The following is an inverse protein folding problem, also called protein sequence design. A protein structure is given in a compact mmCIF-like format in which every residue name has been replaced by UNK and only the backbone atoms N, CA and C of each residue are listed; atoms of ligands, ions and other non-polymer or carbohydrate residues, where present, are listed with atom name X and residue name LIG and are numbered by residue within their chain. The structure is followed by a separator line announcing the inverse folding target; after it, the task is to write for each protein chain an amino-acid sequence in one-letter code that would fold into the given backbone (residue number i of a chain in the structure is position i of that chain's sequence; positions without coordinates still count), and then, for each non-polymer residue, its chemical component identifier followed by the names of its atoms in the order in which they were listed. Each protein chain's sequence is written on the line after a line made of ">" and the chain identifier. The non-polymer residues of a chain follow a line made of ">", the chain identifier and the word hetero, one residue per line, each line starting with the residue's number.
data_IF_393967790664
#
_entry.id   IF_393967790664
#
_cell.length_a   1.000
_cell.length_b   1.000
_cell.length_c   1.000
_cell.angle_alpha   90.00
_cell.angle_beta   90.00
_cell.angle_gamma   90.00
#
_symmetry.space_group_name_H-M   'P 1'
#
loop_
_entity.id
_entity.type
_entity.pdbx_description
1 polymer ?
#
# COMPACT_ATOMS: atom_id res chain seq x y z
N UNK A 1 -8.29 -30.70 -7.12
CA UNK A 1 -8.30 -29.55 -8.19
C UNK A 1 -6.77 -28.75 -7.91
N UNK A 2 -5.68 -28.76 -8.14
CA UNK A 2 -4.51 -27.76 -8.07
C UNK A 2 -4.93 -26.31 -9.29
N UNK A 3 -5.09 -25.33 -7.82
CA UNK A 3 -4.99 -23.88 -8.19
C UNK A 3 -3.58 -23.99 -8.70
N UNK A 4 -3.22 -23.65 -10.12
CA UNK A 4 -1.66 -23.30 -10.44
C UNK A 4 -1.63 -22.29 -10.07
N UNK A 5 -0.25 -22.12 -9.27
CA UNK A 5 0.29 -20.66 -9.38
C UNK A 5 0.40 -19.74 -10.60
N UNK A 6 0.22 -18.84 -10.69
CA UNK A 6 -0.24 -17.90 -11.90
C UNK A 6 1.24 -17.90 -12.37
N UNK A 7 1.41 -17.74 -13.33
CA UNK A 7 2.87 -17.28 -13.78
C UNK A 7 3.55 -15.87 -13.54
N UNK A 8 4.65 -15.71 -13.60
CA UNK A 8 5.10 -13.88 -13.46
C UNK A 8 4.74 -13.24 -14.20
N UNK A 9 4.63 -13.58 -15.51
CA UNK A 9 3.91 -13.29 -16.59
C UNK A 9 2.22 -13.08 -16.60
N UNK A 10 1.63 -14.01 -16.12
CA UNK A 10 0.55 -13.24 -15.67
C UNK A 10 0.15 -11.94 -14.71
N UNK A 11 0.97 -12.16 -13.84
CA UNK A 11 0.85 -11.10 -13.06
C UNK A 11 0.90 -9.41 -13.33
N UNK A 12 2.35 -9.67 -14.08
CA UNK A 12 2.66 -8.35 -15.04
C UNK A 12 1.21 -7.96 -15.67
N UNK A 13 0.71 -8.51 -16.04
CA UNK A 13 -0.33 -8.35 -16.94
C UNK A 13 -1.57 -8.19 -16.11
N UNK A 14 -1.56 -8.32 -15.24
CA UNK A 14 -2.96 -7.91 -14.43
C UNK A 14 -2.46 -6.47 -13.50
N UNK A 15 -0.90 -6.19 -13.45
CA UNK A 15 -1.05 -4.75 -12.97
C UNK A 15 -0.74 -3.76 -14.17
N UNK A 16 -0.81 -4.09 -15.18
CA UNK A 16 -0.67 -3.63 -16.61
C UNK A 16 -2.21 -3.37 -17.09
N UNK A 17 -2.75 -4.53 -17.17
CA UNK A 17 -4.54 -3.99 -17.59
C UNK A 17 -5.21 -3.26 -15.93
N UNK A 18 -4.54 -3.19 -14.88
CA UNK A 18 -5.10 -2.45 -13.96
C UNK A 18 -4.71 -1.18 -14.59
N UNK A 19 -3.57 -1.01 -14.41
CA UNK A 19 -2.77 0.35 -14.46
C UNK A 19 -3.61 1.07 -15.92
N UNK A 20 -3.84 0.72 -16.79
CA UNK A 20 -4.59 0.75 -18.34
C UNK A 20 -5.81 1.55 -17.93
N UNK A 21 -6.42 1.02 -16.94
CA UNK A 21 -7.94 0.85 -16.85
C UNK A 21 -7.82 2.34 -16.77
N UNK A 22 -7.36 2.41 -15.33
CA UNK A 22 -7.00 3.46 -14.00
C UNK A 22 -6.63 4.68 -14.94
N UNK A 23 -5.70 4.29 -15.91
CA UNK A 23 -4.66 5.53 -16.56
C UNK A 23 -5.71 6.26 -17.44
N UNK A 24 -6.54 5.38 -18.21
CA UNK A 24 -7.79 5.78 -19.41
C UNK A 24 -8.40 6.52 -18.68
N UNK A 25 -9.44 5.86 -17.51
CA UNK A 25 -10.52 6.47 -16.91
C UNK A 25 -10.28 7.72 -16.31
N UNK A 26 -8.82 8.13 -15.59
CA UNK A 26 -8.38 10.01 -15.49
C UNK A 26 -8.20 10.33 -16.09
N UNK A 27 -7.87 9.95 -17.42
CA UNK A 27 -7.29 10.78 -18.81
C UNK A 27 -8.42 10.96 -19.74
N UNK A 28 -9.20 10.67 -19.84
CA UNK A 28 -10.20 10.86 -20.35
C UNK A 28 -10.83 12.18 -20.17
N UNK A 29 -10.66 13.24 -19.00
CA UNK A 29 -11.18 14.52 -18.49
C UNK A 29 -9.62 15.28 -18.32
N UNK A 30 -8.59 14.72 -18.13
CA UNK A 30 -7.54 15.53 -18.32
C UNK A 30 -6.31 15.20 -19.01
N UNK A 31 -5.73 16.56 -19.55
CA UNK A 31 -4.54 16.22 -20.44
C UNK A 31 -3.22 15.74 -19.72
N UNK A 32 -2.50 15.71 -20.30
CA UNK A 32 -1.01 15.07 -19.85
C UNK A 32 -0.53 16.42 -18.88
N UNK A 33 -0.77 17.46 -19.90
CA UNK A 33 -0.18 19.00 -18.79
C UNK A 33 -0.71 19.06 -17.68
N UNK A 34 -2.19 18.77 -17.54
CA UNK A 34 -2.70 19.00 -15.86
C UNK A 34 -2.24 17.72 -15.07
N UNK A 35 -2.07 16.50 -15.57
CA UNK A 35 -1.83 15.43 -14.70
C UNK A 35 -0.37 15.24 -14.44
N UNK A 36 0.52 16.28 -15.03
CA UNK A 36 1.74 16.29 -15.15
C UNK A 36 2.02 17.38 -13.49
N UNK A 37 1.49 18.88 -13.90
CA UNK A 37 0.99 19.66 -12.52
C UNK A 37 0.48 19.37 -11.36
N UNK A 38 -0.30 18.15 -11.60
CA UNK A 38 -1.07 17.79 -10.51
C UNK A 38 -0.30 16.44 -9.67
N UNK A 39 0.73 15.76 -10.51
CA UNK A 39 1.86 15.09 -10.16
C UNK A 39 2.84 15.89 -9.59
N UNK A 40 3.28 16.49 -10.52
CA UNK A 40 4.72 17.40 -9.07
C UNK A 40 3.66 18.35 -7.63
N UNK A 41 2.49 19.21 -7.97
CA UNK A 41 1.83 19.56 -6.51
C UNK A 41 1.44 18.77 -5.60
N UNK A 42 1.47 17.05 -6.14
CA UNK A 42 1.11 16.69 -5.41
C UNK A 42 2.76 15.64 -4.33
N UNK A 43 3.62 15.60 -4.90
CA UNK A 43 4.94 15.26 -4.41
C UNK A 43 5.34 16.19 -3.59
N UNK A 44 5.37 18.00 -3.87
CA UNK A 44 5.47 18.47 -3.72
C UNK A 44 5.09 18.55 -1.62
N UNK A 45 3.54 17.93 -1.92
CA UNK A 45 2.91 18.02 -0.63
C UNK A 45 3.39 16.75 0.44
N UNK A 46 3.57 15.67 -0.45
CA UNK A 46 4.21 14.30 0.41
C UNK A 46 5.61 14.70 0.45
N UNK A 47 6.24 15.34 -0.17
CA UNK A 47 7.98 15.47 0.00
C UNK A 47 8.43 17.13 1.05
N UNK A 48 7.11 17.92 0.77
CA UNK A 48 8.14 19.35 2.06
C UNK A 48 7.31 19.52 2.66
N UNK A 49 5.97 19.05 2.84
CA UNK A 49 5.29 19.93 3.40
C UNK A 49 4.66 18.92 5.09
N UNK A 50 5.41 17.64 4.76
CA UNK A 50 5.77 16.80 6.36
C UNK A 50 5.54 17.30 7.79
N UNK A 51 6.20 18.91 7.67
CA UNK A 51 6.86 19.27 8.64
C UNK A 51 5.51 20.29 9.22
N UNK A 52 4.55 20.94 8.67
CA UNK A 52 3.29 21.19 8.51
C UNK A 52 2.03 20.17 8.72
N UNK A 53 1.40 19.81 9.63
CA UNK A 53 -0.06 19.08 9.89
C UNK A 53 -0.47 19.32 8.94
N UNK A 54 -0.73 19.18 7.89
CA UNK A 54 -1.99 19.36 6.54
C UNK A 54 -3.31 18.52 7.00
N UNK A 55 -4.82 19.44 7.45
CA UNK A 55 -5.32 18.46 7.28
C UNK A 55 -5.84 16.91 6.42
N UNK A 56 -5.90 15.88 7.55
CA UNK A 56 -5.85 14.64 6.65
C UNK A 56 -6.98 14.92 5.93
N UNK A 57 -6.65 14.52 4.56
CA UNK A 57 -7.33 14.43 3.09
C UNK A 57 -7.15 15.70 2.35
N UNK A 58 -7.03 16.84 2.84
CA UNK A 58 -6.76 17.74 2.01
C UNK A 58 -5.76 17.84 0.75
N UNK A 59 -4.68 16.10 0.95
CA UNK A 59 -3.96 15.93 -0.27
C UNK A 59 -4.97 15.87 -1.79
N UNK A 60 -6.12 15.34 -1.43
CA UNK A 60 -6.55 14.72 -2.40
C UNK A 60 -8.00 15.27 -2.81
N UNK A 61 -7.35 17.09 -2.43
CA UNK A 61 -8.93 17.68 -2.61
C UNK A 61 -9.35 17.77 -4.06
N UNK A 62 -8.46 17.94 -5.05
CA UNK A 62 -9.10 18.39 -6.54
C UNK A 62 -8.58 16.55 -7.42
N UNK A 63 -9.33 17.30 -8.26
CA UNK A 63 -9.58 15.49 -9.34
C UNK A 63 -8.45 15.28 -9.73
N UNK A 64 -7.19 16.40 -10.47
CA UNK A 64 -6.42 16.33 -10.73
C UNK A 64 -5.45 15.46 -9.73
N UNK A 65 -4.99 15.67 -8.46
CA UNK A 65 -4.39 15.65 -7.47
C UNK A 65 -5.08 13.89 -7.20
N UNK A 66 -6.26 13.93 -7.21
CA UNK A 66 -6.62 12.52 -7.48
C UNK A 66 -6.54 11.49 -8.52
N UNK A 67 -6.30 12.01 -9.47
CA UNK A 67 -5.74 11.57 -11.21
C UNK A 67 -4.38 11.24 -10.34
N UNK A 68 -3.82 11.81 -10.14
CA UNK A 68 -2.19 11.42 -9.79
C UNK A 68 -1.82 10.60 -8.85
N UNK A 69 -2.88 10.74 -7.79
CA UNK A 69 -2.66 9.44 -6.94
C UNK A 69 -2.85 8.55 -7.43
N UNK A 70 -3.95 7.90 -8.02
CA UNK A 70 -4.46 7.23 -8.43
C UNK A 70 -3.60 6.41 -9.65
N UNK A 71 -3.16 7.53 -11.02
CA UNK A 71 -2.24 7.08 -11.49
C UNK A 71 -0.97 6.24 -11.40
N UNK A 72 -0.30 7.52 -10.89
CA UNK A 72 1.25 7.60 -10.60
C UNK A 72 1.49 6.80 -9.28
N UNK A 73 1.28 7.34 -7.96
CA UNK A 73 1.67 7.18 -6.84
C UNK A 73 1.09 5.15 -6.58
N UNK A 74 -0.26 5.17 -6.88
CA UNK A 74 -0.70 3.76 -6.68
C UNK A 74 -0.19 2.64 -7.54
N UNK A 75 0.46 3.41 -8.58
CA UNK A 75 0.98 2.31 -9.62
C UNK A 75 2.79 2.03 -8.82
N UNK A 76 3.39 2.97 -8.36
CA UNK A 76 4.70 2.71 -7.38
C UNK A 76 4.52 1.60 -6.50
N UNK A 77 3.60 2.15 -5.47
CA UNK A 77 2.97 1.39 -4.53
C UNK A 77 2.80 -0.03 -4.96
N UNK A 78 2.15 -0.40 -6.23
CA UNK A 78 1.80 -1.41 -6.27
C UNK A 78 3.19 -2.26 -6.66
N UNK A 79 4.14 -1.64 -7.68
CA UNK A 79 5.26 -2.44 -8.17
C UNK A 79 6.25 -2.79 -7.00
N UNK A 80 6.34 -1.86 -5.65
CA UNK A 80 7.33 -1.92 -5.05
C UNK A 80 6.64 -3.02 -3.38
N UNK A 81 4.90 -3.04 -3.59
CA UNK A 81 4.48 -4.18 -2.67
C UNK A 81 5.03 -5.66 -3.54
N UNK A 82 4.70 -5.01 -5.11
CA UNK A 82 4.93 -6.83 -5.62
C UNK A 82 6.21 -6.99 -5.39
N UNK A 83 7.40 -6.55 -5.62
CA UNK A 83 8.92 -7.09 -5.20
C UNK A 83 8.70 -7.44 -3.79
N UNK A 84 8.38 -6.55 -3.28
CA UNK A 84 8.09 -6.82 -1.68
C UNK A 84 7.36 -8.34 -1.29
N UNK A 85 6.89 -8.94 -2.09
CA UNK A 85 5.98 -9.96 -1.85
C UNK A 85 6.86 -11.59 -1.92
N UNK A 86 7.68 -10.87 -2.94
CA UNK A 86 8.86 -12.45 -3.60
C UNK A 86 9.83 -12.21 -2.28
N UNK A 87 10.75 -10.74 -2.14
CA UNK A 87 11.68 -10.61 -1.18
C UNK A 87 11.13 -11.20 0.35
N UNK A 88 9.87 -11.15 0.84
CA UNK A 88 9.48 -11.45 2.32
C UNK A 88 8.72 -12.98 1.95
N UNK A 89 8.54 -13.43 0.85
CA UNK A 89 8.19 -14.93 0.68
C UNK A 89 6.31 -14.43 1.14
N UNK A 90 6.06 -13.89 0.95
CA UNK A 90 4.43 -12.88 1.49
C UNK A 90 3.26 -14.02 0.82
N UNK A 91 3.75 -14.61 -0.34
CA UNK A 91 3.15 -15.35 -1.41
C UNK A 91 2.63 -16.82 -0.68
N UNK A 92 3.46 -17.14 -0.04
CA UNK A 92 3.13 -17.88 0.83
C UNK A 92 2.94 -18.18 2.54
N UNK A 93 2.23 -17.17 2.44
CA UNK A 93 1.42 -16.84 3.47
C UNK A 93 -0.07 -17.11 3.70
N UNK A 94 -0.25 -17.91 4.44
CA UNK A 94 -1.82 -18.44 4.15
C UNK A 94 -2.76 -17.17 5.19
N UNK A 95 -3.42 -16.92 4.32
CA UNK A 95 -4.01 -15.60 4.21
C UNK A 95 -5.47 -15.72 4.09
N UNK A 96 -6.53 -15.40 5.54
CA UNK A 96 -8.11 -15.51 4.89
C UNK A 96 -8.57 -14.10 5.10
N UNK A 97 -8.00 -13.44 5.30
CA UNK A 97 -8.28 -11.62 5.71
C UNK A 97 -7.04 -10.58 5.36
N UNK A 98 -6.85 -9.80 4.36
CA UNK A 98 -6.14 -8.64 4.35
C UNK A 98 -6.53 -7.35 4.88
N UNK A 99 -6.11 -6.93 6.38
CA UNK A 99 -6.53 -5.75 6.79
C UNK A 99 -5.90 -4.72 6.44
N UNK A 100 -6.01 -3.69 5.30
CA UNK A 100 -4.87 -2.12 5.15
C UNK A 100 -5.94 -0.87 5.80
N UNK A 101 -4.35 -0.65 6.63
CA UNK A 101 -4.38 0.48 7.26
C UNK A 101 -4.28 1.92 6.05
N UNK A 102 -5.16 2.85 6.38
CA UNK A 102 -4.63 4.19 5.61
C UNK A 102 -4.64 3.17 3.61
N UNK A 103 -5.50 2.76 3.23
CA UNK A 103 -5.61 1.40 2.43
C UNK A 103 -5.57 2.40 0.80
N UNK A 104 -5.72 4.10 1.14
CA UNK A 104 -5.94 4.78 0.03
C UNK A 104 -6.83 3.80 -1.57
N UNK A 105 -6.03 3.36 -2.29
CA UNK A 105 -6.30 3.36 -3.47
C UNK A 105 -6.71 1.88 -3.47
N UNK A 106 -6.15 0.79 -2.42
CA UNK A 106 -6.44 -0.38 -2.15
C UNK A 106 -5.45 -1.53 -2.94
N UNK A 107 -4.44 -0.95 -3.52
CA UNK A 107 -3.69 -1.66 -4.32
C UNK A 107 -2.61 -2.61 -4.08
N UNK A 108 -2.16 -2.03 -2.88
CA UNK A 108 -0.91 -2.56 -1.99
C UNK A 108 -1.73 -4.17 -1.59
N UNK A 109 -2.55 -3.59 -0.82
CA UNK A 109 -3.44 -4.99 -0.26
C UNK A 109 -3.99 -6.04 -1.55
N UNK A 110 -4.01 -5.70 -2.73
CA UNK A 110 -4.83 -5.66 -3.68
C UNK A 110 -3.51 -7.00 -4.45
N UNK A 111 -2.30 -6.67 -4.22
CA UNK A 111 -1.27 -7.05 -5.41
C UNK A 111 -0.71 -8.18 -4.34
N UNK A 112 -1.08 -8.02 -2.89
CA UNK A 112 -0.40 -9.29 -2.01
C UNK A 112 -1.62 -9.91 -1.87
N UNK A 113 -3.40 -10.03 -1.86
CA UNK A 113 -4.08 -10.84 -2.16
C UNK A 113 -3.83 -11.43 -3.66
N UNK A 114 -3.89 -11.10 -4.46
CA UNK A 114 -3.73 -11.95 -5.78
C UNK A 114 -2.74 -12.82 -5.57
N UNK A 115 -1.76 -12.65 -5.32
CA UNK A 115 -0.61 -13.65 -4.74
C UNK A 115 -0.49 -14.57 -3.56
N UNK A 116 -1.20 -14.31 -2.70
CA UNK A 116 -1.48 -15.08 -1.27
C UNK A 116 -1.88 -16.27 -1.67
N UNK A 117 -1.02 -17.75 -1.29
CA UNK A 117 -1.92 -19.11 -1.32
C UNK A 117 -2.83 -19.21 -0.38
N UNK A 118 -3.89 -19.55 -1.44
CA UNK A 118 -5.21 -19.60 0.17
C UNK A 118 -5.77 -20.59 -0.73
N UNK A 119 -6.03 -22.18 0.46
CA UNK A 119 -6.91 -22.81 -0.28
C UNK A 119 -8.33 -22.39 -1.32
N UNK A 120 -9.04 -21.77 -0.42
CA UNK A 120 -10.06 -20.66 -1.12
C UNK A 120 -10.32 -19.93 -1.87
N UNK A 121 -9.04 -19.54 -2.31
CA UNK A 121 -9.18 -18.39 -2.96
C UNK A 121 -8.67 -17.29 -2.75
N UNK A 122 -7.92 -16.06 -3.64
CA UNK A 122 -7.89 -15.00 -2.67
C UNK A 122 -8.12 -14.48 -1.59
N UNK A 123 -7.47 -14.15 -0.67
CA UNK A 123 -7.28 -13.08 0.14
C UNK A 123 -9.09 -12.59 0.64
N UNK A 124 -9.91 -12.43 1.30
CA UNK A 124 -10.85 -11.27 1.58
C UNK A 124 -10.08 -10.02 2.16
N UNK A 125 -10.22 -8.84 1.19
CA UNK A 125 -10.19 -7.46 1.76
C UNK A 125 -10.48 -6.31 3.10
N UNK A 126 -10.07 -5.84 3.28
CA UNK A 126 -10.89 -4.90 4.37
C UNK A 126 -10.12 -3.73 4.05
N UNK A 127 -10.35 -2.71 3.82
CA UNK A 127 -9.50 -1.49 3.52
C UNK A 127 -10.39 -0.56 4.61
N UNK A 128 -9.47 0.58 5.48
CA UNK A 128 -9.86 1.38 6.32
C UNK A 128 -9.02 2.78 6.12
N UNK A 129 -9.87 3.83 6.06
CA UNK A 129 -8.92 4.82 5.50
C UNK A 129 -10.07 6.21 5.81
N UNK A 130 -9.75 7.03 6.28
CA UNK A 130 -10.42 8.80 6.09
C UNK A 130 -10.95 9.08 5.16
N UNK A 131 -10.62 8.98 4.54
CA UNK A 131 -10.96 9.43 2.76
C UNK A 131 -11.83 8.69 1.96
N UNK A 132 -13.42 9.35 1.89
CA UNK A 132 -13.90 8.78 1.08
C UNK A 132 -13.77 8.47 -0.14
N UNK A 133 -13.23 9.54 -1.34
CA UNK A 133 -12.59 9.32 -2.99
C UNK A 133 -12.00 7.87 -2.68
N UNK A 134 -10.62 7.88 -1.88
CA UNK A 134 -9.80 6.65 -1.52
C UNK A 134 -10.61 4.69 -1.30
N UNK A 135 -11.58 5.19 -0.58
CA UNK A 135 -12.24 4.26 0.01
C UNK A 135 -13.12 3.50 -1.97
N UNK A 136 -13.64 4.61 -2.21
CA UNK A 136 -14.67 4.35 -3.53
C UNK A 136 -13.35 3.56 -4.84
N UNK A 137 -12.20 4.48 -4.82
CA UNK A 137 -11.15 3.61 -5.63
C UNK A 137 -10.79 2.53 -5.32
N UNK A 138 -10.31 1.65 -3.46
CA UNK A 138 -10.18 0.76 -3.51
C UNK A 138 -11.04 -0.05 -3.60
N UNK A 139 -12.37 0.16 -4.02
CA UNK A 139 -13.54 -0.87 -4.39
C UNK A 139 -13.78 -0.78 -5.80
N UNK A 140 -13.20 0.05 -6.40
CA UNK A 140 -13.28 -0.18 -7.71
C UNK A 140 -12.13 -1.00 -8.16
N UNK A 141 -10.27 -0.81 -7.49
CA UNK A 141 -8.94 -1.84 -8.06
C UNK A 141 -9.50 -3.34 -7.92
N UNK A 142 -10.38 -3.67 -6.33
CA UNK A 142 -10.74 -4.54 -5.72
C UNK A 142 -12.29 -5.72 -7.15
N UNK A 143 -12.90 -4.51 -7.60
CA UNK A 143 -13.64 -5.28 -8.46
C UNK A 143 -13.16 -5.27 -9.66
N UNK A 144 -12.21 -4.53 -10.15
CA UNK A 144 -11.68 -4.74 -11.14
C UNK A 144 -10.39 -5.90 -11.60
N UNK A 145 -9.94 -6.26 -10.39
CA UNK A 145 -9.03 -7.32 -9.92
C UNK A 145 -10.01 -8.98 -9.78
N UNK A 146 -11.36 -8.56 -9.66
CA UNK A 146 -11.80 -9.90 -9.40
C UNK A 146 -12.13 -10.60 -7.50
N UNK A 147 -11.34 -9.39 -6.30
CA UNK A 147 -11.19 -9.54 -5.27
C UNK A 147 -12.40 -9.11 -4.67
N UNK A 148 -12.79 -9.74 -3.58
CA UNK A 148 -14.22 -9.96 -2.62
C UNK A 148 -13.21 -8.65 -1.30
N UNK A 149 -14.05 -7.82 -1.35
CA UNK A 149 -13.34 -6.55 -0.14
C UNK A 149 -14.49 -5.94 0.14
N UNK A 150 -14.63 -5.46 0.96
CA UNK A 150 -15.19 -3.90 1.83
C UNK A 150 -14.41 -3.05 2.77
N UNK A 151 -14.81 -1.50 2.26
CA UNK A 151 -14.12 -0.38 3.06
C UNK A 151 -14.83 0.15 4.17
N UNK A 152 -13.85 0.92 5.01
CA UNK A 152 -13.73 1.23 6.21
C UNK A 152 -14.32 2.45 6.55
N UNK A 153 -14.77 3.77 6.09
CA UNK A 153 -14.68 4.97 6.91
C UNK A 153 -14.53 5.38 7.82
N UNK A 154 -13.24 5.09 8.01
CA UNK A 154 -12.43 5.69 10.11
C UNK A 154 -11.35 5.95 10.19
N UNK A 155 -10.81 6.20 11.32
CA UNK A 155 -9.20 6.26 11.44
C UNK A 155 -8.63 4.52 11.61
N UNK A 156 -7.37 4.59 11.26
CA UNK A 156 -6.55 3.23 10.34
C UNK A 156 -6.32 2.88 12.60
N UNK A 157 -6.48 3.43 13.59
CA UNK A 157 -5.78 2.95 14.62
C UNK A 157 -7.46 2.20 15.19
N UNK A 158 -9.01 2.03 14.76
CA UNK A 158 -9.72 1.67 15.08
C UNK A 158 -10.03 0.51 13.94
N UNK A 159 -9.45 -0.67 13.97
CA UNK A 159 -9.42 -1.75 13.13
C UNK A 159 -10.21 -2.93 13.65
N UNK A 160 -11.21 -3.89 12.65
CA UNK A 160 -11.88 -4.88 13.36
C UNK A 160 -10.94 -6.02 14.06
N UNK A 161 -12.17 -6.66 14.47
CA UNK A 161 -11.39 -7.61 15.62
C UNK A 161 -10.77 -8.67 14.73
N UNK A 162 -9.49 -9.36 14.70
CA UNK A 162 -8.27 -9.86 14.99
C UNK A 162 -8.95 -11.26 14.85
N UNK A 163 -8.67 -12.18 13.57
CA UNK A 163 -8.78 -13.60 13.62
C UNK A 163 -7.57 -14.04 13.39
N UNK A 164 -7.46 -15.38 13.41
CA UNK A 164 -5.88 -16.00 13.13
C UNK A 164 -5.78 -16.53 11.40
N UNK A 165 -4.83 -16.26 10.72
CA UNK A 165 -4.93 -15.95 9.72
C UNK A 165 -5.02 -14.55 8.91
N UNK A 166 -5.39 -13.65 9.51
CA UNK A 166 -5.84 -12.05 8.79
C UNK A 166 -4.25 -11.53 9.16
N UNK A 167 -3.87 -11.08 8.02
CA UNK A 167 -2.88 -9.82 7.93
C UNK A 167 -3.34 -8.36 8.17
N UNK A 168 -2.43 -7.89 8.36
CA UNK A 168 -2.54 -5.79 8.80
C UNK A 168 -1.55 -5.73 7.95
N UNK A 169 -1.92 -4.93 6.71
CA UNK A 169 -0.76 -4.25 6.16
C UNK A 169 -0.93 -2.44 6.29
N UNK A 170 0.00 -1.71 6.83
CA UNK A 170 0.07 0.07 6.65
C UNK A 170 0.92 0.07 5.79
N UNK A 171 0.59 0.62 4.68
CA UNK A 171 1.26 0.62 3.12
C UNK A 171 1.97 2.28 3.20
N UNK A 172 2.57 3.51 3.32
CA UNK A 172 2.76 4.65 2.92
C UNK A 172 1.51 5.28 4.11
N UNK A 173 1.25 4.91 5.16
CA UNK A 173 0.14 5.49 6.16
C UNK A 173 0.76 6.12 7.42
N UNK A 174 1.27 5.00 8.30
CA UNK A 174 1.69 5.57 9.49
C UNK A 174 1.79 7.04 9.93
N UNK A 175 2.87 7.21 8.82
CA UNK A 175 3.63 8.71 8.56
C UNK A 175 2.64 9.95 8.90
N UNK A 176 1.67 9.72 8.83
CA UNK A 176 0.25 10.25 8.13
C UNK A 176 -0.51 10.39 9.60
N UNK A 177 0.01 9.47 10.75
CA UNK A 177 -0.67 9.76 11.60
C UNK A 177 -0.39 10.73 12.55
N UNK A 178 -0.72 11.67 13.91
CA UNK A 178 -0.19 12.53 14.81
C UNK A 178 0.48 11.02 15.92
N UNK A 179 1.49 12.07 16.67
CA UNK A 179 2.34 10.74 17.93
C UNK A 179 1.36 10.42 18.77
N UNK A 180 0.41 10.61 19.48
CA UNK A 180 -0.59 9.89 20.02
C UNK A 180 -1.55 8.35 19.40
N UNK A 181 -2.48 8.66 18.57
CA UNK A 181 -2.88 8.27 17.45
C UNK A 181 -1.70 6.62 16.87
N UNK A 182 -0.44 6.97 16.55
CA UNK A 182 0.54 6.34 15.96
C UNK A 182 0.69 5.21 17.12
N UNK A 183 1.23 5.81 18.49
CA UNK A 183 1.52 5.05 20.21
C UNK A 183 0.23 4.22 19.50
N UNK A 184 -0.80 4.41 20.30
CA UNK A 184 -2.21 3.28 19.83
C UNK A 184 -2.23 2.45 19.44
N UNK A 185 -1.95 3.02 17.09
CA UNK A 185 -1.76 1.85 16.46
C UNK A 185 -0.82 0.78 17.21
N UNK A 186 0.33 0.85 17.53
CA UNK A 186 1.55 0.06 17.44
C UNK A 186 0.53 -1.11 18.73
N UNK A 187 0.02 -0.17 19.40
CA UNK A 187 -0.27 -1.03 20.82
C UNK A 187 -1.28 -2.35 20.47
N UNK A 188 -2.24 -1.40 19.12
CA UNK A 188 -2.89 -2.61 18.69
C UNK A 188 -2.38 -3.45 17.69
N UNK A 189 -1.93 -3.21 17.21
CA UNK A 189 -1.01 -3.98 16.27
C UNK A 189 -0.02 -5.68 17.07
N UNK A 190 0.50 -4.93 17.91
CA UNK A 190 1.06 -5.73 18.73
C UNK A 190 -0.14 -6.87 19.61
N UNK A 191 -0.93 -6.48 20.05
CA UNK A 191 -2.23 -6.82 20.08
C UNK A 191 -2.87 -7.90 18.89
N UNK A 192 -3.18 -7.73 18.40
CA UNK A 192 -3.14 -8.26 17.03
C UNK A 192 -2.25 -9.44 16.38
N UNK A 193 -0.77 -9.42 16.89
CA UNK A 193 0.22 -10.15 16.70
C UNK A 193 0.04 -11.40 17.87
N UNK A 194 -0.12 -11.04 18.84
CA UNK A 194 -1.05 -12.22 19.94
C UNK A 194 -1.90 -12.66 19.15
N UNK A 195 -2.58 -12.27 18.48
CA UNK A 195 -3.84 -12.96 18.46
C UNK A 195 -3.59 -14.52 16.66
N UNK A 196 -2.18 -13.95 16.34
CA UNK A 196 -2.22 -14.55 15.16
C UNK A 196 -1.67 -13.94 13.85
N UNK A 197 -2.20 -12.53 13.90
CA UNK A 197 -2.10 -11.99 12.60
C UNK A 197 -0.50 -11.63 12.17
N UNK A 198 -0.64 -11.59 10.60
CA UNK A 198 0.55 -11.05 10.60
C UNK A 198 0.63 -10.15 10.20
N UNK A 199 1.90 -8.87 10.20
CA UNK A 199 2.04 -7.51 10.03
C UNK A 199 2.38 -7.15 9.52
N UNK A 200 2.44 -6.57 8.41
CA UNK A 200 3.45 -5.70 7.04
C UNK A 200 3.09 -4.09 6.99
N UNK A 201 4.45 -3.48 7.61
CA UNK A 201 4.65 -1.88 6.95
C UNK A 201 5.23 -1.76 6.68
N UNK A 202 4.93 -0.72 5.47
CA UNK A 202 5.35 -0.64 4.65
C UNK A 202 5.83 0.87 4.29
N UNK A 203 7.19 1.74 4.09
CA UNK A 203 7.02 3.22 4.31
C UNK A 203 8.15 3.45 3.75
N UNK A 204 8.33 5.04 3.00
CA UNK A 204 9.40 5.32 2.19
C UNK A 204 11.00 5.50 2.62
N UNK A 205 12.02 5.15 2.41
CA UNK A 205 13.19 5.86 2.86
C UNK A 205 13.41 6.90 3.53
N UNK A 206 12.91 7.42 4.77
CA UNK A 206 13.19 8.73 5.02
C UNK A 206 14.74 9.22 4.79
N UNK A 207 14.98 10.42 4.11
CA UNK A 207 15.98 11.45 4.16
C UNK A 207 16.52 12.00 5.66
N UNK A 208 15.41 11.79 6.33
CA UNK A 208 16.33 12.39 8.00
C UNK A 208 15.66 11.45 8.67
N UNK A 209 16.35 11.43 9.74
CA UNK A 209 15.88 10.44 10.68
C UNK A 209 14.14 10.22 11.57
N UNK A 210 13.78 9.47 11.43
CA UNK A 210 12.45 9.39 11.94
C UNK A 210 12.16 8.75 13.10
N UNK A 211 12.13 9.10 14.69
CA UNK A 211 12.36 9.08 15.58
C UNK A 211 11.06 7.59 15.67
N UNK A 212 9.96 7.68 15.49
CA UNK A 212 9.27 6.78 15.33
C UNK A 212 9.26 5.55 14.82
N UNK A 213 9.62 5.44 13.84
CA UNK A 213 10.53 4.25 13.43
C UNK A 213 11.37 3.36 14.13
N UNK A 214 12.67 4.11 14.39
CA UNK A 214 13.29 3.03 15.40
C UNK A 214 12.81 2.85 16.40
N UNK A 215 11.92 3.79 16.88
CA UNK A 215 11.26 2.89 18.32
C UNK A 215 10.27 1.38 17.79
N UNK A 216 9.72 1.60 16.63
CA UNK A 216 8.81 0.68 16.35
C UNK A 216 9.53 -0.59 15.69
N UNK A 217 10.92 -0.32 15.05
CA UNK A 217 11.85 -1.08 14.80
C UNK A 217 12.48 -2.16 15.69
N UNK A 218 12.54 -1.54 16.90
CA UNK A 218 13.06 -1.94 17.83
C UNK A 218 11.78 -2.82 18.76
N UNK A 219 11.22 -2.36 18.92
CA UNK A 219 9.49 -3.26 19.67
C UNK A 219 9.02 -4.72 19.08
N UNK A 220 9.22 -4.19 17.25
CA UNK A 220 8.86 -5.25 16.28
C UNK A 220 9.83 -6.58 16.51
N UNK A 221 11.28 -6.20 16.12
CA UNK A 221 12.49 -7.06 16.64
C UNK A 221 12.12 -7.83 17.82
N UNK A 222 11.77 -6.85 18.93
CA UNK A 222 11.53 -7.72 20.63
C UNK A 222 10.72 -8.88 20.30
N UNK A 223 9.81 -8.62 19.35
CA UNK A 223 8.34 -9.34 18.90
C UNK A 223 8.84 -11.01 18.21
N UNK A 224 10.30 -10.68 18.13
CA UNK A 224 10.72 -11.64 16.38
C UNK A 224 10.27 -11.30 15.26
N UNK A 225 10.32 -10.29 14.76
CA UNK A 225 10.24 -9.45 13.72
C UNK A 225 11.44 -9.05 13.49
N UNK A 226 11.61 -8.15 11.44
CA UNK A 226 12.57 -8.10 11.24
C UNK A 226 12.12 -6.33 10.41
N UNK A 227 13.81 -5.69 10.32
CA UNK A 227 13.77 -4.23 9.56
C UNK A 227 14.19 -4.99 8.55
N UNK A 228 13.82 -3.90 7.23
CA UNK A 228 14.56 -4.48 6.28
C UNK A 228 14.39 -3.15 5.46
N UNK A 229 15.45 -3.07 4.68
CA UNK A 229 15.26 -1.68 3.80
C UNK A 229 15.83 -2.62 2.30
N UNK A 230 14.79 -2.03 1.21
CA UNK A 230 14.49 -2.62 0.08
C UNK A 230 14.98 -1.77 -1.36
N UNK A 231 15.55 -2.32 -2.23
CA UNK A 231 15.46 -1.29 -3.58
C UNK A 231 15.29 -2.10 -5.01
N UNK A 232 14.16 -2.03 -6.10
CA UNK A 232 13.91 -2.26 -7.16
C UNK A 232 14.11 -1.58 -8.09
N UNK A 233 14.19 -2.50 -9.38
CA UNK A 233 14.00 -1.26 -10.82
C UNK A 233 12.88 -1.90 -11.43
N UNK A 234 11.74 -1.98 -11.26
CA UNK A 234 10.41 -2.39 -11.84
C UNK A 234 10.56 -1.88 -13.79
N UNK A 235 10.27 -2.33 -14.08
CA UNK A 235 9.59 -2.30 -15.48
C UNK A 235 8.33 -1.25 -15.52
N UNK A 236 8.60 -0.21 -16.02
CA UNK A 236 7.39 1.21 -16.21
C UNK A 236 7.08 1.17 -17.02
N UNK A 237 5.46 0.98 -17.62
CA UNK A 237 4.41 1.04 -18.07
C UNK A 237 4.80 2.63 -18.91
N UNK A 238 5.00 2.70 -20.20
CA UNK A 238 5.26 4.09 -20.62
C UNK A 238 4.59 5.03 -20.30
N UNK A 239 3.66 5.21 -20.38
CA UNK A 239 2.70 6.91 -19.54
C UNK A 239 3.06 6.87 -18.27
N UNK A 240 3.60 5.92 -17.56
CA UNK A 240 3.89 5.64 -15.91
C UNK A 240 5.42 6.67 -16.17
N UNK A 241 6.05 6.25 -17.30
CA UNK A 241 7.56 6.76 -17.31
C UNK A 241 7.69 7.83 -17.84
N UNK A 242 7.21 8.59 -18.73
CA UNK A 242 6.75 9.92 -19.47
C UNK A 242 6.06 10.60 -18.16
N UNK A 243 5.45 10.17 -17.51
CA UNK A 243 4.31 11.42 -16.39
C UNK A 243 5.57 11.46 -15.67
N UNK A 244 6.72 10.62 -14.93
CA UNK A 244 7.37 10.54 -13.87
C UNK A 244 8.63 11.48 -14.46
N UNK A 245 8.76 11.07 -15.39
CA UNK A 245 10.22 12.17 -15.77
C UNK A 245 9.90 13.13 -16.14
N UNK A 246 8.57 13.75 -16.62
CA UNK A 246 8.16 14.94 -17.67
C UNK A 246 7.57 15.73 -16.00
N UNK A 247 7.47 15.26 -15.32
CA UNK A 247 6.93 16.00 -13.43
C UNK A 247 9.16 16.17 -12.84
N UNK A 248 9.71 16.31 -13.12
CA UNK A 248 11.26 15.94 -13.31
C UNK A 248 11.44 15.03 -11.47
N UNK A 249 10.82 13.85 -12.07
CA UNK A 249 11.19 12.79 -11.00
C UNK A 249 11.80 11.37 -11.72
N UNK A 250 12.86 10.73 -10.90
CA UNK A 250 13.04 9.85 -11.41
C UNK A 250 12.99 8.50 -10.56
N UNK A 251 11.94 7.62 -10.67
CA UNK A 251 11.60 6.45 -10.07
C UNK A 251 11.91 5.19 -10.53
N UNK A 252 12.80 5.19 -11.46
CA UNK A 252 13.84 3.97 -12.22
C UNK A 252 14.12 2.76 -11.40
N UNK A 253 14.60 3.79 -9.82
CA UNK A 253 15.10 2.54 -8.69
C UNK A 253 14.04 3.41 -7.60
N UNK A 254 13.17 2.09 -7.32
CA UNK A 254 12.23 2.34 -6.16
C UNK A 254 12.82 2.04 -4.93
N UNK A 255 12.72 2.76 -3.75
CA UNK A 255 13.34 2.33 -2.38
C UNK A 255 12.33 2.15 -1.09
N UNK A 256 12.03 1.85 -0.64
CA UNK A 256 11.02 1.51 0.65
C UNK A 256 11.96 0.21 1.78
N UNK A 257 11.44 0.95 3.44
CA UNK A 257 11.64 -0.02 4.12
C UNK A 257 10.52 -0.51 4.52
N UNK A 258 10.71 -2.03 5.43
CA UNK A 258 9.64 -2.22 6.02
C UNK A 258 9.88 -2.77 7.28
N UNK A 259 8.89 -3.18 8.39
CA UNK A 259 8.56 -3.81 9.30
C UNK A 259 7.74 -4.99 9.48
N UNK A 260 8.25 -6.09 9.55
CA UNK A 260 7.55 -7.33 9.10
C UNK A 260 7.53 -8.05 10.86
N UNK A 261 6.45 -8.58 10.45
CA UNK A 261 5.88 -9.74 11.64
C UNK A 261 4.85 -10.69 11.47
N UNK A 262 6.09 -12.27 11.45
CA UNK A 262 4.78 -13.15 11.57
C UNK A 262 4.40 -13.92 13.16
N UNK A 263 3.30 -14.24 13.02
CA UNK A 263 2.91 -15.25 14.19
C UNK A 263 3.96 -16.43 14.44
N UNK A 264 4.13 -16.57 15.76
CA UNK A 264 5.14 -17.54 16.09
C UNK A 264 4.47 -18.68 15.36
N UNK A 265 5.32 -19.93 14.78
CA UNK A 265 4.78 -21.33 14.13
C UNK A 265 4.04 -21.33 13.53
N UNK A 266 4.42 -20.61 12.08
CA UNK A 266 3.96 -20.67 11.26
C UNK A 266 5.25 -21.03 9.84
N UNK A 267 6.13 -21.84 10.31
CA UNK A 267 6.85 -22.58 9.14
C UNK A 267 7.04 -23.65 8.92
#
# INVERSE_FOLDING_TARGET
>A
MYTKAMSDNEQLSQFDAWFQETYDRYTKNLTFKELRKANQSLSDIYVHKRDKSLPAGKALETEGKRAAFATVFSAFHWLMMDHLIDELELHRCKLHRIIELGCGTGVCGAAWALRATSLAGPAEMTGIDINRWALSEAQKTWRFLGLKGKTKLRSMVEFPKIEQQDAILAAYSVNELPDGPRKELLKNLRRAHHRGATILILENVARSPVPWWDSWATQIKELGGREDTWQCRPNLPQPLALIDKASGRDHSVLKARTLYLQPKGTS
#
